data_IF_139502350645
#
_entry.id   IF_139502350645
#
_cell.length_a   1.000
_cell.length_b   1.000
_cell.length_c   1.000
_cell.angle_alpha   90.00
_cell.angle_beta   90.00
_cell.angle_gamma   90.00
#
_symmetry.space_group_name_H-M   'P 1'
#
loop_
_entity.id
_entity.type
_entity.pdbx_description
1 polymer ?
#
# COMPACT_ATOMS: atom_id res chain seq x y z
N UNK A 1 -15.02 -0.59 -16.36
CA UNK A 1 -13.45 -0.58 -16.19
C UNK A 1 -13.38 0.50 -15.19
N UNK A 2 -14.25 1.80 -15.09
CA UNK A 2 -14.40 1.85 -13.50
C UNK A 2 -14.71 1.41 -12.28
N UNK A 3 -14.96 0.17 -12.40
CA UNK A 3 -15.46 -0.31 -11.40
C UNK A 3 -14.16 -1.67 -10.53
N UNK A 4 -13.36 -2.02 -11.07
CA UNK A 4 -12.18 -2.33 -10.24
C UNK A 4 -11.33 -1.67 -9.32
N UNK A 5 -11.42 -0.41 -9.24
CA UNK A 5 -10.79 0.53 -8.27
C UNK A 5 -11.64 0.42 -6.87
N UNK A 6 -13.40 0.59 -7.25
CA UNK A 6 -13.99 0.58 -6.06
C UNK A 6 -13.99 -0.68 -5.60
N UNK A 7 -13.50 -1.97 -6.26
CA UNK A 7 -13.28 -3.33 -5.67
C UNK A 7 -12.12 -3.46 -5.14
N UNK A 8 -11.16 -2.95 -5.39
CA UNK A 8 -9.88 -3.23 -5.11
C UNK A 8 -9.94 -2.15 -4.06
N UNK A 9 -9.89 -0.93 -3.76
CA UNK A 9 -9.88 -0.11 -2.39
C UNK A 9 -10.69 -0.40 -1.11
N UNK A 10 -10.14 -0.47 -0.28
CA UNK A 10 -10.96 -1.25 1.02
C UNK A 10 -12.06 -0.01 0.96
N UNK A 11 -13.27 -0.40 1.55
CA UNK A 11 -14.19 0.46 1.65
C UNK A 11 -14.22 0.67 3.10
N UNK A 12 -13.60 1.72 3.93
CA UNK A 12 -14.19 1.91 5.80
C UNK A 12 -12.93 1.21 6.01
N UNK A 13 -11.62 1.03 6.39
CA UNK A 13 -10.56 0.61 7.32
C UNK A 13 -10.18 1.70 8.10
N UNK A 14 -10.44 1.82 9.24
CA UNK A 14 -10.32 2.14 9.94
C UNK A 14 -11.62 3.43 10.86
N UNK A 15 -12.12 3.64 11.84
CA UNK A 15 -12.66 4.48 11.90
C UNK A 15 -12.76 6.36 11.19
N UNK A 16 -13.25 6.36 10.54
CA UNK A 16 -12.92 7.52 9.49
C UNK A 16 -13.09 9.09 10.62
N UNK A 17 -12.22 8.97 11.28
CA UNK A 17 -12.01 10.56 12.15
C UNK A 17 -12.07 11.19 10.83
N UNK A 18 -13.32 12.40 10.47
CA UNK A 18 -13.47 13.02 9.85
C UNK A 18 -12.56 14.44 9.97
N UNK A 19 -10.94 13.93 9.55
CA UNK A 19 -10.65 15.37 10.26
C UNK A 19 -10.81 16.53 9.03
N UNK A 20 -11.29 17.80 9.64
CA UNK A 20 -11.58 18.95 8.81
C UNK A 20 -10.68 19.31 7.81
N UNK A 21 -11.08 19.46 6.49
CA UNK A 21 -10.71 19.85 5.18
C UNK A 21 -9.48 20.69 5.32
N UNK A 22 -9.39 21.84 6.06
CA UNK A 22 -8.03 22.85 6.46
C UNK A 22 -7.00 22.18 7.29
N UNK A 23 -6.97 21.46 8.17
CA UNK A 23 -6.19 20.68 9.02
C UNK A 23 -5.42 19.61 7.86
N UNK A 24 -6.69 18.36 7.18
CA UNK A 24 -6.18 17.62 6.80
C UNK A 24 -5.30 18.41 5.53
N UNK A 25 -5.34 19.40 4.68
CA UNK A 25 -4.97 19.70 3.79
C UNK A 25 -4.07 20.67 4.50
N UNK A 26 -3.24 21.28 5.27
CA UNK A 26 -2.29 21.60 5.48
C UNK A 26 -1.84 20.54 6.50
N UNK A 27 -1.68 19.64 6.59
CA UNK A 27 -0.83 18.24 7.23
C UNK A 27 -0.36 17.46 5.75
N UNK A 28 -0.97 17.40 4.86
CA UNK A 28 -0.76 16.64 3.21
C UNK A 28 0.04 17.90 2.70
N UNK A 29 0.39 18.71 3.05
CA UNK A 29 1.09 19.99 2.28
C UNK A 29 2.29 20.14 2.79
N UNK A 30 2.16 19.98 4.60
CA UNK A 30 3.40 20.26 5.39
C UNK A 30 4.25 18.34 5.11
N UNK A 31 3.34 17.33 5.14
CA UNK A 31 4.37 16.40 4.50
C UNK A 31 4.88 16.11 3.29
N UNK A 32 4.05 16.49 2.27
CA UNK A 32 4.56 16.66 0.81
C UNK A 32 5.75 17.46 0.68
N UNK A 33 5.82 18.78 1.61
CA UNK A 33 7.33 19.51 1.40
C UNK A 33 8.55 19.03 2.54
N UNK A 34 8.18 17.65 2.83
CA UNK A 34 9.28 17.01 3.82
C UNK A 34 9.71 17.47 5.20
N UNK A 35 8.53 18.30 5.37
CA UNK A 35 8.75 18.90 6.20
C UNK A 35 8.46 18.00 7.84
N UNK A 36 8.91 18.41 9.18
CA UNK A 36 8.02 17.61 10.57
C UNK A 36 6.51 18.11 10.65
N UNK A 37 6.04 16.93 10.55
CA UNK A 37 4.44 17.56 11.32
C UNK A 37 4.78 18.18 13.02
N UNK A 38 4.90 18.72 12.84
CA UNK A 38 4.62 20.00 14.14
C UNK A 38 2.89 20.25 14.62
N UNK A 39 2.05 19.89 15.36
CA UNK A 39 1.06 20.39 16.13
C UNK A 39 0.65 21.51 16.54
N UNK A 40 2.05 22.38 16.55
CA UNK A 40 1.59 23.98 17.17
C UNK A 40 2.09 24.71 16.22
N UNK A 41 2.42 23.83 14.97
CA UNK A 41 2.74 24.91 13.67
C UNK A 41 1.52 24.46 12.96
N UNK A 42 1.11 23.57 12.78
CA UNK A 42 -0.57 23.10 11.95
C UNK A 42 -1.86 23.64 12.80
N UNK A 43 -2.12 23.23 14.09
CA UNK A 43 -2.77 24.25 14.47
C UNK A 43 -3.21 25.79 14.15
N UNK A 44 -1.81 26.89 13.97
CA UNK A 44 -1.53 28.14 13.39
C UNK A 44 -2.11 28.10 11.74
N UNK A 45 -1.72 27.05 11.21
CA UNK A 45 -1.93 27.36 9.66
C UNK A 45 -3.35 27.17 9.53
N UNK A 46 -4.08 25.96 10.32
CA UNK A 46 -5.16 25.88 10.08
C UNK A 46 -6.73 26.80 10.82
N UNK A 47 -5.72 27.60 11.40
CA UNK A 47 -6.55 28.83 11.86
C UNK A 47 -7.42 27.98 13.36
N UNK A 48 -7.04 27.08 13.88
CA UNK A 48 -7.24 26.30 15.01
C UNK A 48 -6.85 26.61 15.74
N UNK A 49 -7.43 26.36 17.51
CA UNK A 49 -6.89 26.17 18.84
C UNK A 49 -6.40 24.68 18.63
N UNK A 50 -4.90 24.59 19.70
CA UNK A 50 -4.46 23.55 20.08
C UNK A 50 -5.57 22.28 20.41
N UNK A 51 -6.14 22.42 21.28
CA UNK A 51 -7.49 21.82 21.73
C UNK A 51 -8.47 21.03 20.75
N UNK A 52 -8.43 22.31 19.95
CA UNK A 52 -9.85 21.41 18.91
C UNK A 52 -8.93 20.94 17.41
N UNK A 53 -7.30 21.18 17.37
CA UNK A 53 -6.96 20.31 16.40
C UNK A 53 -6.28 19.12 17.18
N UNK A 54 -6.23 18.45 18.49
CA UNK A 54 -6.63 17.38 19.24
C UNK A 54 -7.29 16.80 18.83
N UNK A 55 -8.56 17.16 19.25
CA UNK A 55 -9.94 16.58 19.33
C UNK A 55 -10.64 16.25 17.65
N UNK A 56 -9.69 16.79 17.39
CA UNK A 56 -10.87 16.54 15.35
C UNK A 56 -9.47 15.68 14.93
N UNK A 57 -8.11 15.69 14.91
CA UNK A 57 -7.43 15.12 14.00
C UNK A 57 -6.45 14.12 15.35
N UNK A 58 -6.68 13.83 16.46
CA UNK A 58 -6.06 13.21 17.34
C UNK A 58 -4.93 13.19 17.36
N UNK A 59 -3.68 12.61 17.85
CA UNK A 59 -2.99 12.45 17.75
C UNK A 59 -1.34 13.11 16.64
N UNK A 60 -0.21 13.51 16.74
CA UNK A 60 0.27 13.84 15.63
C UNK A 60 -0.08 12.07 14.69
N UNK A 61 0.84 11.57 15.39
CA UNK A 61 0.65 9.30 14.48
C UNK A 61 -0.47 9.32 14.01
N UNK A 62 -1.68 9.67 14.48
CA UNK A 62 -2.87 9.19 14.07
C UNK A 62 -2.96 10.03 12.87
N UNK A 63 -2.71 11.27 12.87
CA UNK A 63 -2.74 12.26 11.41
C UNK A 63 -1.70 11.73 10.37
N UNK A 64 -0.74 11.50 10.93
CA UNK A 64 0.46 10.84 9.74
C UNK A 64 -0.23 9.84 9.17
N UNK A 65 -0.64 8.60 9.84
CA UNK A 65 -1.53 7.46 9.53
C UNK A 65 -2.70 7.71 8.32
N UNK A 66 -3.44 8.78 9.00
CA UNK A 66 -4.53 9.34 7.87
C UNK A 66 -3.70 9.67 6.39
N UNK A 67 -2.51 10.62 6.83
CA UNK A 67 -2.14 11.33 5.79
C UNK A 67 -1.62 10.59 4.18
N UNK A 68 -0.90 9.38 5.41
CA UNK A 68 -0.39 8.70 4.65
C UNK A 68 -1.06 7.05 3.73
N UNK A 69 -1.83 7.00 4.45
CA UNK A 69 -3.37 6.11 3.83
C UNK A 69 -4.01 7.25 2.57
N UNK A 70 -4.36 8.20 2.83
CA UNK A 70 -4.82 8.63 1.74
C UNK A 70 -3.95 9.01 0.59
N UNK A 71 -2.43 9.22 0.65
CA UNK A 71 -1.66 9.27 -0.28
C UNK A 71 -1.47 7.58 -0.79
N UNK A 72 -1.09 6.30 0.08
CA UNK A 72 -1.20 5.11 -0.73
C UNK A 72 -2.76 4.49 -1.16
N UNK A 73 -3.65 5.17 -1.14
CA UNK A 73 -4.91 4.93 -1.77
C UNK A 73 -5.04 5.64 -2.89
N UNK A 74 -4.06 7.09 -3.30
CA UNK A 74 -4.60 7.19 -4.60
C UNK A 74 -3.33 6.83 -5.58
N UNK A 75 -2.29 6.31 -5.25
CA UNK A 75 -1.10 5.93 -5.69
C UNK A 75 -1.84 4.43 -5.63
N UNK A 76 -2.46 3.52 -5.06
CA UNK A 76 -2.86 2.31 -5.49
C UNK A 76 -3.78 2.43 -6.43
N UNK A 77 -4.87 3.35 -6.57
CA UNK A 77 -6.01 3.42 -7.69
C UNK A 77 -5.28 3.62 -9.00
N UNK A 78 -4.52 4.46 -9.13
CA UNK A 78 -3.17 4.83 -10.17
C UNK A 78 -2.79 3.72 -11.14
N UNK A 79 -1.96 2.79 -9.89
CA UNK A 79 -1.54 1.47 -10.34
C UNK A 79 -2.70 0.60 -10.93
N UNK A 80 -3.83 0.47 -10.01
CA UNK A 80 -4.59 -0.63 -10.60
C UNK A 80 -5.34 -0.07 -11.86
N UNK A 81 -5.62 1.51 -12.10
CA UNK A 81 -6.03 1.92 -13.77
C UNK A 81 -4.60 1.98 -14.47
N UNK A 82 -3.61 1.71 -14.44
CA UNK A 82 -2.71 1.69 -15.15
C UNK A 82 -2.50 0.41 -15.80
N UNK A 83 -2.59 -0.70 -14.69
CA UNK A 83 -2.95 -2.24 -15.22
C UNK A 83 -4.57 -2.58 -15.39
N UNK A 84 -5.35 -2.02 -16.27
CA UNK A 84 -6.49 -2.18 -16.24
C UNK A 84 -6.23 -3.03 -17.93
N UNK A 85 -5.07 -3.56 -18.54
CA UNK A 85 -4.85 -4.02 -19.31
C UNK A 85 -4.68 -5.56 -19.68
N UNK A 86 -4.01 -5.33 -18.06
CA UNK A 86 -3.31 -6.61 -17.71
C UNK A 86 -4.66 -7.30 -16.66
N UNK A 87 -3.80 -9.06 -16.41
CA UNK A 87 -4.55 -9.36 -15.88
C UNK A 87 -3.90 -11.19 -15.04
N UNK A 88 -4.36 -11.51 -14.03
CA UNK A 88 -4.26 -12.67 -13.27
C UNK A 88 -2.54 -12.30 -12.95
N UNK A 89 -1.27 -12.95 -12.71
CA UNK A 89 -0.23 -12.47 -12.07
C UNK A 89 0.52 -11.58 -13.01
N UNK A 90 -0.05 -11.27 -13.71
CA UNK A 90 0.94 -10.06 -14.50
C UNK A 90 0.26 -8.31 -14.48
N UNK A 91 -0.77 -8.62 -13.89
CA UNK A 91 -1.55 -7.59 -13.27
C UNK A 91 -1.11 -7.04 -11.66
N UNK A 92 -1.30 -8.72 -10.99
CA UNK A 92 -0.56 -8.57 -9.56
C UNK A 92 0.88 -7.81 -9.42
N UNK A 93 1.48 -8.22 -10.20
CA UNK A 93 3.09 -8.04 -10.11
C UNK A 93 3.33 -6.54 -10.98
N UNK A 94 2.13 -6.15 -11.61
CA UNK A 94 2.41 -4.63 -12.56
C UNK A 94 1.74 -3.81 -11.02
N UNK A 95 0.88 -4.07 -10.38
CA UNK A 95 0.53 -3.39 -9.59
C UNK A 95 0.99 -3.42 -8.15
N UNK A 96 1.70 -4.74 -7.90
CA UNK A 96 2.06 -4.49 -6.06
C UNK A 96 4.07 -3.66 -7.19
N UNK A 97 4.37 -4.28 -7.66
CA UNK A 97 5.70 -3.86 -8.49
C UNK A 97 5.55 -2.03 -8.34
N UNK A 98 4.69 -1.66 -9.02
CA UNK A 98 4.75 -0.43 -9.26
C UNK A 98 4.33 0.42 -8.12
N UNK A 99 3.41 -0.20 -7.22
CA UNK A 99 3.25 1.06 -5.66
C UNK A 99 4.66 0.86 -4.81
N UNK A 100 5.49 -0.44 -4.60
CA UNK A 100 6.75 -0.73 -4.48
C UNK A 100 7.92 0.76 -4.78
N UNK A 101 7.57 0.41 -6.21
CA UNK A 101 8.70 1.72 -6.82
C UNK A 101 8.55 3.13 -6.46
N UNK A 102 7.25 3.27 -6.49
CA UNK A 102 6.76 4.31 -6.15
C UNK A 102 6.94 4.82 -4.62
N UNK A 103 6.73 4.31 -3.99
CA UNK A 103 7.21 4.63 -2.35
C UNK A 103 8.51 4.55 -1.80
N UNK A 104 9.29 3.25 -2.79
CA UNK A 104 10.67 3.94 -3.06
C UNK A 104 11.31 5.00 -3.56
N UNK A 105 10.70 5.54 -4.23
CA UNK A 105 11.42 6.85 -4.92
C UNK A 105 10.36 8.10 -3.94
N UNK A 106 9.46 7.92 -3.14
CA UNK A 106 8.86 9.02 -2.45
C UNK A 106 9.45 9.65 -1.54
N UNK A 107 10.32 10.71 -1.88
CA UNK A 107 11.22 11.90 -1.07
C UNK A 107 10.94 12.16 0.32
N UNK A 108 9.46 12.70 0.46
CA UNK A 108 8.48 12.96 1.52
C UNK A 108 8.62 11.89 2.43
N UNK A 109 8.32 10.63 2.43
CA UNK A 109 8.23 8.96 2.50
C UNK A 109 9.71 8.82 3.40
N UNK A 110 10.59 8.74 2.54
CA UNK A 110 12.30 8.81 2.97
C UNK A 110 12.57 9.49 3.82
N UNK A 111 12.64 11.12 3.76
CA UNK A 111 12.77 12.36 4.80
C UNK A 111 12.05 11.91 5.86
N UNK A 112 10.57 11.45 5.96
CA UNK A 112 9.86 10.93 7.08
C UNK A 112 10.90 9.62 8.05
N UNK A 113 10.79 8.43 6.88
CA UNK A 113 11.89 7.45 7.51
C UNK A 113 13.60 8.02 8.18
N UNK A 114 14.23 8.90 7.21
CA UNK A 114 15.48 9.63 8.60
C UNK A 114 15.19 10.68 9.36
N UNK A 115 14.23 11.32 9.50
CA UNK A 115 14.00 12.39 10.63
C UNK A 115 13.47 12.00 11.60
N UNK A 116 12.49 10.57 11.36
CA UNK A 116 11.96 9.97 12.35
C UNK A 116 11.38 8.74 12.76
N UNK A 117 12.67 7.52 12.46
CA UNK A 117 12.45 6.23 12.09
C UNK A 117 11.40 5.63 13.11
N UNK A 118 11.42 6.05 14.19
CA UNK A 118 10.64 4.95 15.09
C UNK A 118 9.20 5.31 15.02
N UNK A 119 8.96 6.74 14.96
CA UNK A 119 7.61 6.68 14.31
C UNK A 119 6.88 6.48 13.17
N UNK A 120 7.84 6.66 11.93
CA UNK A 120 7.88 6.11 10.74
C UNK A 120 7.26 4.39 10.51
N UNK A 121 8.41 3.79 11.08
CA UNK A 121 8.19 2.16 11.20
C UNK A 121 6.85 1.96 12.27
N UNK A 122 6.19 2.73 12.88
CA UNK A 122 4.94 2.08 13.83
C UNK A 122 4.31 2.81 13.06
N UNK A 123 3.93 3.94 12.32
CA UNK A 123 2.83 4.38 11.02
C UNK A 123 2.84 3.40 10.35
N UNK A 124 4.02 3.03 9.08
CA UNK A 124 3.70 2.11 8.23
C UNK A 124 3.79 0.75 8.47
N UNK A 125 4.59 0.26 9.77
CA UNK A 125 4.50 -1.58 9.75
C UNK A 125 3.74 -2.13 10.70
N UNK A 126 2.85 -1.37 11.66
CA UNK A 126 2.26 -1.12 13.06
C UNK A 126 0.75 -1.79 12.59
N UNK A 127 0.42 -3.12 13.30
CA UNK A 127 -0.51 -3.65 13.31
C UNK A 127 -1.86 -3.03 13.36
N UNK A 128 -2.19 -1.73 13.92
CA UNK A 128 -2.70 -0.77 13.86
C UNK A 128 -3.22 -0.04 13.25
N UNK A 129 -1.87 0.41 11.86
CA UNK A 129 -1.86 1.29 11.25
C UNK A 129 -2.75 1.29 10.07
N UNK A 130 -3.44 2.03 10.10
CA UNK A 130 -4.07 2.42 8.69
C UNK A 130 -4.05 1.81 7.30
N UNK A 131 -2.47 2.38 7.32
CA UNK A 131 -1.98 2.25 6.46
C UNK A 131 -1.62 0.91 5.89
N UNK A 132 -0.86 0.13 6.64
CA UNK A 132 -0.81 -1.33 6.77
C UNK A 132 -1.71 -2.36 6.77
N UNK A 133 -3.20 -2.20 7.37
CA UNK A 133 -4.03 -2.70 7.26
C UNK A 133 -5.12 -2.58 5.81
N UNK A 134 -4.79 -1.16 5.26
CA UNK A 134 -5.10 -0.59 4.46
C UNK A 134 -4.79 -1.29 2.93
N UNK A 135 -3.60 -1.55 3.00
CA UNK A 135 -2.83 -1.96 1.76
C UNK A 135 -2.85 -3.29 2.12
N UNK A 136 -3.22 -4.33 2.84
CA UNK A 136 -3.29 -5.30 2.77
C UNK A 136 -4.48 -6.28 2.41
N UNK A 137 -5.47 -5.44 3.26
CA UNK A 137 -6.87 -5.23 2.56
C UNK A 137 -6.83 -5.05 1.13
N UNK A 138 -6.64 -4.08 0.67
CA UNK A 138 -6.71 -3.29 -0.85
C UNK A 138 -6.11 -4.99 -1.79
N UNK A 139 -4.75 -5.68 -1.13
CA UNK A 139 -4.15 -6.23 -1.50
C UNK A 139 -4.78 -8.01 -1.99
N UNK A 140 -5.47 -8.43 -0.64
CA UNK A 140 -6.59 -9.49 -0.92
C UNK A 140 -7.70 -9.12 -1.75
N UNK A 141 -8.13 -8.03 -2.03
CA UNK A 141 -9.36 -7.72 -3.14
C UNK A 141 -8.35 -7.77 -4.60
N UNK A 142 -7.51 -7.30 -4.82
CA UNK A 142 -7.00 -7.18 -5.63
C UNK A 142 -6.61 -9.08 -5.89
N UNK A 143 -6.37 -9.46 -5.38
CA UNK A 143 -6.12 -11.16 -5.77
C UNK A 143 -7.56 -11.75 -6.01
N UNK A 144 -8.15 -11.55 -4.70
CA UNK A 144 -9.86 -12.09 -5.29
C UNK A 144 -10.50 -11.55 -6.35
N UNK A 145 -10.09 -10.58 -6.79
CA UNK A 145 -10.49 -9.98 -8.26
C UNK A 145 -10.23 -10.89 -9.13
N UNK A 146 -8.58 -10.89 -9.04
CA UNK A 146 -8.41 -11.79 -10.31
C UNK A 146 -8.95 -13.24 -10.02
N UNK A 147 -8.82 -14.18 -9.10
CA UNK A 147 -9.78 -15.39 -8.63
C UNK A 147 -10.29 -15.44 -9.42
N UNK A 148 -11.76 -14.32 -9.15
CA UNK A 148 -13.15 -14.67 -9.47
C UNK A 148 -13.32 -13.95 -10.93
N UNK A 149 -12.09 -13.54 -11.88
CA UNK A 149 -11.74 -13.18 -13.38
C UNK A 149 -11.48 -15.35 -13.40
N UNK A 150 -10.90 -16.09 -12.80
CA UNK A 150 -10.20 -16.78 -13.03
C UNK A 150 -9.13 -17.02 -14.26
N UNK A 151 -8.30 -15.71 -13.70
CA UNK A 151 -7.28 -15.56 -14.10
C UNK A 151 -5.83 -15.34 -13.36
N UNK A 152 -6.12 -16.20 -12.48
CA UNK A 152 -5.18 -16.26 -11.29
C UNK A 152 -5.99 -17.61 -10.01
N UNK A 153 -5.04 -18.20 -9.95
CA UNK A 153 -5.43 -18.78 -8.41
C UNK A 153 -3.97 -19.71 -8.09
N UNK A 154 -4.21 -19.99 -7.00
CA UNK A 154 -2.87 -20.40 -5.91
C UNK A 154 -3.29 -21.11 -4.60
N UNK A 155 -2.29 -22.10 -4.45
CA UNK A 155 -2.55 -23.11 -3.57
C UNK A 155 -3.04 -22.53 -2.24
N UNK A 156 -2.43 -21.26 -1.74
CA UNK A 156 -2.47 -20.77 -0.44
C UNK A 156 -3.76 -19.41 -0.74
N UNK A 157 -4.69 -19.58 0.19
CA UNK A 157 -5.85 -19.02 0.70
C UNK A 157 -5.43 -17.25 0.48
N UNK A 158 -6.49 -16.61 0.19
CA UNK A 158 -6.22 -14.89 -0.26
C UNK A 158 -5.61 -14.02 1.05
N UNK A 159 -6.25 -14.40 2.00
CA UNK A 159 -5.38 -13.63 3.18
C UNK A 159 -3.70 -14.08 3.64
N UNK A 160 -3.77 -15.57 3.04
CA UNK A 160 -2.27 -15.78 3.72
C UNK A 160 -0.99 -15.66 2.98
N UNK A 161 -1.45 -15.37 0.74
CA UNK A 161 -0.61 -15.01 0.41
C UNK A 161 -0.74 -13.25 0.40
N UNK A 162 -2.01 -12.74 0.69
CA UNK A 162 -1.82 -11.21 0.94
C UNK A 162 -0.56 -10.91 2.17
N UNK A 163 -0.54 -11.48 3.02
CA UNK A 163 0.02 -11.20 4.47
C UNK A 163 1.87 -11.75 4.12
N UNK A 164 1.99 -12.50 2.96
CA UNK A 164 3.14 -13.13 2.97
C UNK A 164 4.11 -12.16 2.49
N UNK A 165 3.47 -11.45 0.62
CA UNK A 165 4.01 -10.41 -0.29
C UNK A 165 3.88 -8.89 0.80
N UNK A 166 2.94 -8.38 1.58
CA UNK A 166 3.24 -7.60 2.83
C UNK A 166 4.46 -7.94 3.23
N UNK A 167 4.37 -8.50 3.77
CA UNK A 167 5.60 -9.16 5.05
C UNK A 167 7.22 -9.17 4.14
N UNK A 168 7.25 -9.90 2.61
CA UNK A 168 8.24 -9.34 2.09
C UNK A 168 8.67 -7.89 1.38
N UNK A 169 7.30 -7.21 1.49
CA UNK A 169 7.67 -5.70 1.03
C UNK A 169 8.26 -5.23 2.36
N UNK A 170 7.62 -5.10 2.88
CA UNK A 170 7.89 -4.61 4.75
C UNK A 170 9.67 -4.61 4.78
N UNK A 171 9.87 -6.08 4.65
CA UNK A 171 11.55 -6.51 5.07
C UNK A 171 12.72 -5.87 3.92
N UNK A 172 12.02 -5.75 2.71
CA UNK A 172 13.16 -4.71 1.64
C UNK A 172 12.51 -2.95 1.73
N UNK A 173 11.53 -3.03 1.96
CA UNK A 173 10.84 -1.21 1.62
C UNK A 173 12.27 -0.80 3.09
N UNK A 174 11.34 -1.18 4.47
CA UNK A 174 12.24 -0.14 5.42
C UNK A 174 13.42 -0.55 5.64
N UNK A 175 14.26 -1.47 6.08
CA UNK A 175 15.67 -1.69 6.00
C UNK A 175 16.70 -0.50 5.08
N UNK A 176 16.52 -1.10 3.62
CA UNK A 176 17.09 0.14 2.69
C UNK A 176 16.21 1.40 2.36
N UNK A 177 15.11 1.52 2.59
CA UNK A 177 15.12 2.93 2.43
C UNK A 177 16.15 3.86 3.55
N UNK A 178 15.86 3.18 4.61
CA UNK A 178 16.82 4.30 5.81
C UNK A 178 18.43 3.80 5.17
N UNK A 179 18.68 2.97 4.27
CA UNK A 179 20.55 2.70 4.23
C UNK A 179 20.44 3.50 2.71
N UNK A 180 19.84 4.15 2.15
CA UNK A 180 19.70 4.41 0.78
C UNK A 180 19.87 4.00 -0.73
N UNK A 181 19.61 2.52 -0.27
CA UNK A 181 19.38 1.36 -1.12
C UNK A 181 18.54 1.17 -2.32
N UNK A 182 18.36 1.90 -2.95
CA UNK A 182 17.94 1.62 -4.48
C UNK A 182 17.48 0.56 -5.24
N UNK A 183 18.33 -0.67 -4.49
CA UNK A 183 18.13 -2.22 -5.78
C UNK A 183 17.49 -2.85 -4.38
N UNK A 184 17.02 -2.56 -3.11
CA UNK A 184 16.57 -3.13 -2.43
C UNK A 184 14.68 -3.48 -2.77
N UNK A 185 14.23 -2.45 -3.45
CA UNK A 185 12.73 -2.44 -3.92
C UNK A 185 12.71 -3.16 -5.60
N UNK A 186 14.14 -3.36 -6.31
CA UNK A 186 14.20 -4.38 -7.27
C UNK A 186 13.92 -5.83 -6.86
N UNK A 187 14.55 -5.94 -5.67
CA UNK A 187 14.82 -7.12 -5.64
C UNK A 187 13.13 -7.79 -4.63
N UNK A 188 12.78 -6.94 -3.87
CA UNK A 188 11.27 -7.25 -3.26
C UNK A 188 10.33 -7.34 -4.41
N UNK A 189 10.69 -6.74 -5.51
CA UNK A 189 9.75 -7.31 -6.93
C UNK A 189 9.80 -8.48 -7.02
N UNK A 190 10.88 -8.81 -7.54
CA UNK A 190 11.86 -10.12 -8.34
C UNK A 190 11.07 -11.18 -7.21
N UNK A 191 11.14 -10.98 -6.02
CA UNK A 191 10.74 -12.42 -4.77
C UNK A 191 9.34 -12.13 -5.05
N UNK A 192 8.83 -10.99 -5.31
CA UNK A 192 7.03 -11.11 -5.01
C UNK A 192 6.60 -11.71 -6.89
N UNK A 193 7.33 -11.45 -7.68
CA UNK A 193 6.77 -11.76 -8.73
C UNK A 193 7.11 -13.74 -8.75
N UNK A 194 8.44 -13.81 -8.42
CA UNK A 194 8.51 -15.38 -8.39
C UNK A 194 7.95 -16.17 -7.75
N UNK A 195 7.26 -15.24 -6.33
CA UNK A 195 5.83 -16.12 -5.47
C UNK A 195 5.03 -16.30 -6.42
N UNK A 196 4.41 -14.90 -6.65
CA UNK A 196 2.87 -15.57 -7.54
C UNK A 196 3.12 -16.38 -8.53
N UNK A 197 4.27 -16.32 -9.50
CA UNK A 197 3.99 -17.09 -10.32
C UNK A 197 4.55 -18.76 -9.86
N UNK A 198 5.08 -18.99 -9.23
CA UNK A 198 5.53 -19.94 -8.33
C UNK A 198 4.31 -20.48 -8.14
N UNK A 199 3.23 -20.11 -7.28
CA UNK A 199 2.08 -20.42 -6.91
C UNK A 199 0.69 -20.35 -7.52
N UNK A 200 1.26 -19.74 -9.28
CA UNK A 200 -0.39 -19.59 -9.84
C UNK A 200 -0.31 -21.41 -10.37
N UNK A 201 -1.58 -21.55 -10.26
CA UNK A 201 -1.83 -22.84 -11.11
C UNK A 201 -2.42 -22.63 -12.17
N UNK A 202 -3.60 -21.67 -12.40
CA UNK A 202 -4.05 -21.37 -13.71
C UNK A 202 -2.86 -21.48 -15.08
N UNK A 203 -1.72 -21.18 -14.92
CA UNK A 203 -0.53 -21.59 -15.70
C UNK A 203 0.15 -22.96 -15.77
N UNK A 204 -0.16 -24.03 -14.74
CA UNK A 204 0.45 -24.91 -14.19
C UNK A 204 -0.19 -26.30 -14.66
N UNK A 205 -1.47 -25.77 -15.40
CA UNK A 205 -1.92 -27.16 -15.74
C UNK A 205 -1.78 -27.31 -17.13
N UNK A 206 -0.61 -28.87 -17.54
CA UNK A 206 -0.48 -29.16 -18.90
C UNK A 206 -1.92 -29.47 -19.56
N UNK A 207 -1.82 -28.88 -20.58
CA UNK A 207 -2.76 -29.53 -22.00
C UNK A 207 -2.82 -31.14 -21.71
N UNK A 208 -4.11 -31.55 -20.94
CA UNK A 208 -3.94 -32.83 -21.00
C UNK A 208 -3.66 -33.47 -22.50
N UNK A 209 -2.30 -33.81 -22.81
CA UNK A 209 -2.31 -34.75 -23.99
C UNK A 209 -3.09 -35.96 -24.32
N UNK A 210 -4.26 -35.66 -25.20
CA UNK A 210 -5.00 -36.92 -25.07
C UNK A 210 -4.23 -37.93 -25.51
N UNK A 211 -4.53 -39.06 -24.69
CA UNK A 211 -4.36 -40.28 -24.75
C UNK A 211 -5.54 -40.93 -25.89
N UNK A 212 -4.71 -41.19 -27.28
CA UNK A 212 -5.36 -41.78 -27.88
C UNK A 212 -5.50 -43.10 -27.05
N UNK A 213 -6.22 -43.92 -27.30
CA UNK A 213 -6.49 -45.46 -27.14
C UNK A 213 -6.12 -45.44 -28.08
N UNK A 214 -5.35 -47.04 -28.69
CA UNK A 214 -5.31 -47.71 -29.49
C UNK A 214 -6.49 -48.63 -29.88
#
# INVERSE_FOLDING_TARGET
>A
MTDDIGRVLPQGTGTPVTIPGPIFAAAVDTFTAGQRLDMRSLARRAGVGRATLYRRAGTREQLLDQVLWWRARRLLADRVRASAHLTGTDRLTAVIGGVLRAIGADRPVRMFLESDPETALRVLTGSRSTVHQGMAAALENLIDLERGRGAFDASLDTPTLAFAIVRVADGFLYPDVIADRASAVGRAVTVIEALLRGLDLVHRTPATAGLREP
#
